data_IF_289808089543
#
_entry.id   IF_289808089543
#
_cell.length_a   1.000
_cell.length_b   1.000
_cell.length_c   1.000
_cell.angle_alpha   90.00
_cell.angle_beta   90.00
_cell.angle_gamma   90.00
#
_symmetry.space_group_name_H-M   'P 1'
#
loop_
_entity.id
_entity.type
_entity.pdbx_description
1 polymer ?
#
# COMPACT_ATOMS: atom_id res chain seq x y z
N UNK A 1 22.38 0.52 -4.83
CA UNK A 1 22.08 0.62 -6.00
C UNK A 1 20.68 -1.19 -5.73
N UNK A 2 21.08 -2.10 -5.36
CA UNK A 2 20.96 -3.56 -5.00
C UNK A 2 19.34 -3.33 -3.95
N UNK A 3 19.84 -2.54 -2.80
CA UNK A 3 18.76 -3.12 -1.91
C UNK A 3 17.51 -2.28 -2.50
N UNK A 4 17.66 -0.76 -3.12
CA UNK A 4 16.45 0.02 -3.63
C UNK A 4 15.64 -0.97 -4.65
N UNK A 5 16.28 -1.52 -5.08
CA UNK A 5 15.34 -3.11 -6.00
C UNK A 5 14.77 -3.73 -5.77
N UNK A 6 15.43 -4.23 -5.02
CA UNK A 6 14.80 -5.38 -3.99
C UNK A 6 13.24 -4.54 -3.06
N UNK A 7 13.67 -3.65 -2.42
CA UNK A 7 12.48 -3.53 -1.67
C UNK A 7 11.05 -2.73 -2.92
N UNK A 8 11.86 -2.12 -3.89
CA UNK A 8 10.48 -1.21 -4.68
C UNK A 8 9.80 -2.62 -5.42
N UNK A 9 10.64 -3.62 -5.49
CA UNK A 9 10.30 -4.93 -6.00
C UNK A 9 8.86 -5.62 -5.33
N UNK A 10 9.77 -5.87 -3.99
CA UNK A 10 8.51 -5.88 -2.58
C UNK A 10 7.56 -5.58 -2.62
N UNK A 11 7.69 -4.49 -2.84
CA UNK A 11 6.04 -3.15 -2.55
C UNK A 11 5.66 -3.39 -3.60
N UNK A 12 6.30 -3.26 -5.10
CA UNK A 12 5.06 -3.64 -5.96
C UNK A 12 4.25 -5.09 -5.98
N UNK A 13 4.99 -5.86 -6.28
CA UNK A 13 4.54 -7.29 -5.91
C UNK A 13 3.68 -7.45 -4.90
N UNK A 14 3.88 -6.99 -3.76
CA UNK A 14 3.01 -6.92 -2.60
C UNK A 14 1.63 -6.31 -3.14
N UNK A 15 1.90 -5.34 -3.67
CA UNK A 15 0.33 -4.48 -3.68
C UNK A 15 -0.27 -5.24 -4.53
N UNK A 16 0.48 -5.72 -5.42
CA UNK A 16 -0.25 -6.13 -6.78
C UNK A 16 -1.00 -7.95 -5.65
N UNK A 17 0.10 -8.52 -5.13
CA UNK A 17 -0.55 -9.87 -4.68
C UNK A 17 -1.94 -9.17 -3.63
N UNK A 18 -1.57 -8.30 -2.96
CA UNK A 18 -2.85 -7.76 -2.67
C UNK A 18 -4.33 -7.48 -2.74
N UNK A 19 -3.91 -6.86 -4.12
CA UNK A 19 -5.49 -6.47 -4.53
C UNK A 19 -6.10 -7.13 -6.31
N UNK A 20 -5.20 -8.21 -6.47
CA UNK A 20 -5.51 -8.91 -7.58
C UNK A 20 -5.74 -10.51 -6.82
N UNK A 21 -4.75 -10.50 -5.82
CA UNK A 21 -5.21 -12.32 -5.25
C UNK A 21 -5.66 -12.22 -4.21
N UNK A 22 -5.72 -11.36 -3.18
CA UNK A 22 -6.62 -11.47 -2.00
C UNK A 22 -7.27 -10.77 -1.62
N UNK A 23 -7.76 -10.23 -3.04
CA UNK A 23 -8.80 -8.74 -3.16
C UNK A 23 -10.53 -9.47 -2.54
N UNK A 24 -10.51 -10.83 -2.37
CA UNK A 24 -11.69 -11.57 -1.91
C UNK A 24 -11.53 -12.53 -1.42
N UNK A 25 -10.48 -12.14 -0.11
CA UNK A 25 -9.78 -13.23 1.03
C UNK A 25 -9.85 -12.53 2.20
N UNK A 26 -10.48 -13.07 3.02
CA UNK A 26 -10.04 -12.94 4.63
C UNK A 26 -8.11 -13.03 4.50
N UNK A 27 -8.17 -12.26 5.57
CA UNK A 27 -6.79 -11.69 6.20
C UNK A 27 -6.88 -11.16 7.65
N UNK A 28 -6.11 -11.51 8.36
CA UNK A 28 -5.67 -11.21 9.65
C UNK A 28 -5.85 -9.72 9.38
N UNK A 29 -5.00 -8.94 8.69
CA UNK A 29 -5.13 -7.60 8.35
C UNK A 29 -5.94 -6.58 8.10
N UNK A 30 -7.12 -7.19 7.67
CA UNK A 30 -8.43 -6.63 7.05
C UNK A 30 -8.90 -5.38 8.39
N UNK A 31 -9.08 -4.80 7.98
CA UNK A 31 -9.80 -3.67 8.52
C UNK A 31 -11.63 -4.23 9.54
N UNK A 32 -11.35 -4.00 11.14
CA UNK A 32 -12.42 -4.49 11.19
C UNK A 32 -12.91 -5.82 11.30
N UNK A 33 -13.78 -6.11 11.32
CA UNK A 33 -14.38 -7.57 11.12
C UNK A 33 -14.51 -8.15 9.62
N UNK A 34 -13.66 -7.79 8.52
CA UNK A 34 -14.08 -7.46 7.27
C UNK A 34 -13.20 -9.35 6.66
N UNK A 35 -14.11 -9.56 5.89
CA UNK A 35 -13.91 -10.82 4.83
C UNK A 35 -13.11 -10.72 3.60
N UNK A 36 -13.63 -9.31 3.06
CA UNK A 36 -12.80 -9.46 1.75
C UNK A 36 -12.62 -7.27 1.84
N UNK A 37 -12.09 -6.54 0.48
CA UNK A 37 -12.00 -5.57 0.55
C UNK A 37 -13.17 -4.39 0.28
N UNK A 38 -14.12 -4.85 0.16
CA UNK A 38 -15.60 -4.20 0.19
C UNK A 38 -15.97 -3.79 1.33
N UNK A 39 -15.94 -5.19 2.33
CA UNK A 39 -16.32 -4.87 3.48
C UNK A 39 -15.59 -4.16 4.54
N UNK A 40 -14.26 -4.36 4.39
CA UNK A 40 -13.46 -3.50 4.86
C UNK A 40 -13.62 -1.97 5.08
N UNK A 41 -13.58 -1.38 3.56
CA UNK A 41 -14.18 -0.26 3.22
C UNK A 41 -15.61 0.42 3.86
N UNK A 42 -16.39 -0.68 3.49
CA UNK A 42 -17.74 -0.42 4.60
C UNK A 42 -17.31 -0.13 5.60
N UNK A 43 -16.32 -1.14 6.44
CA UNK A 43 -16.05 -0.96 8.12
C UNK A 43 -15.26 0.54 8.58
N UNK A 44 -14.94 1.15 7.46
CA UNK A 44 -14.40 2.44 7.24
C UNK A 44 -15.10 3.05 7.18
N UNK A 45 -16.50 3.00 7.16
CA UNK A 45 -17.44 4.07 6.93
C UNK A 45 -17.30 4.90 5.51
N UNK A 46 -16.47 3.72 4.43
CA UNK A 46 -16.22 4.37 2.87
C UNK A 46 -17.32 3.98 1.98
N UNK A 47 -17.73 4.92 0.68
CA UNK A 47 -18.37 4.05 -0.51
C UNK A 47 -17.29 3.29 -1.43
N UNK A 48 -18.25 2.67 -1.63
CA UNK A 48 -17.21 1.04 -2.84
C UNK A 48 -17.07 1.55 -3.85
N UNK A 49 -16.85 2.77 -4.37
CA UNK A 49 -16.55 3.55 -5.32
C UNK A 49 -14.89 3.70 -4.83
N UNK A 50 -14.94 4.41 -3.69
CA UNK A 50 -13.69 4.62 -3.31
C UNK A 50 -12.58 3.28 -2.82
N UNK A 51 -13.32 2.22 -2.98
CA UNK A 51 -12.37 1.39 -2.69
C UNK A 51 -12.10 0.77 -4.17
N UNK A 52 -12.09 1.24 -5.48
CA UNK A 52 -12.04 0.58 -6.93
C UNK A 52 -11.07 2.25 -6.78
N UNK A 53 -11.11 3.09 -6.36
CA UNK A 53 -10.04 4.56 -6.86
C UNK A 53 -8.55 4.03 -6.20
N UNK A 54 -9.20 3.39 -4.55
CA UNK A 54 -7.64 3.44 -4.17
C UNK A 54 -6.85 1.98 -4.09
N UNK A 55 -7.58 1.39 -4.81
CA UNK A 55 -7.23 0.38 -5.74
C UNK A 55 -6.23 0.36 -7.34
N UNK A 56 -6.84 0.78 -7.97
CA UNK A 56 -6.52 1.16 -8.90
C UNK A 56 -5.39 1.97 -9.24
N UNK A 57 -5.50 3.16 -7.88
CA UNK A 57 -4.26 3.88 -7.66
C UNK A 57 -2.92 3.18 -7.08
N UNK A 58 -3.38 2.20 -6.32
CA UNK A 58 -2.31 1.46 -5.75
C UNK A 58 -1.40 0.32 -6.69
N UNK A 59 -2.33 0.11 -7.97
CA UNK A 59 -2.07 -1.25 -8.89
C UNK A 59 -1.30 0.00 -10.02
N UNK A 60 -1.61 1.19 -10.33
CA UNK A 60 -0.55 1.92 -11.33
C UNK A 60 0.47 2.51 -10.39
N UNK A 61 0.47 2.69 -9.21
CA UNK A 61 1.62 2.90 -8.81
C UNK A 61 2.83 2.22 -8.72
N UNK A 62 2.44 0.57 -8.27
CA UNK A 62 3.08 -0.81 -8.48
C UNK A 62 3.42 -0.99 -10.09
N UNK A 63 2.51 -0.78 -10.51
CA UNK A 63 3.79 -1.02 -12.20
C UNK A 63 4.35 0.63 -12.55
N UNK A 64 4.12 1.66 -12.02
CA UNK A 64 5.02 2.95 -11.83
C UNK A 64 6.41 2.49 -11.10
N UNK A 65 6.48 2.36 -10.13
CA UNK A 65 7.48 1.54 -9.27
C UNK A 65 8.24 0.44 -10.30
N UNK A 66 7.65 -0.60 -10.87
CA UNK A 66 8.27 -1.23 -11.65
C UNK A 66 9.20 -0.47 -12.70
N UNK A 67 8.60 0.40 -13.49
CA UNK A 67 9.17 1.41 -14.62
C UNK A 67 9.86 2.14 -14.26
N UNK A 68 10.06 2.80 -12.89
CA UNK A 68 10.94 3.23 -12.44
C UNK A 68 12.54 2.85 -12.31
N UNK A 69 12.70 1.29 -12.62
CA UNK A 69 13.68 1.01 -12.45
C UNK A 69 14.72 1.82 -13.82
N UNK A 70 13.79 1.93 -14.97
CA UNK A 70 14.56 2.41 -16.12
C UNK A 70 14.36 3.89 -15.85
N UNK A 71 13.44 4.17 -15.75
CA UNK A 71 13.19 6.06 -15.60
C UNK A 71 13.42 6.31 -13.98
N UNK A 72 13.98 6.77 -13.54
CA UNK A 72 14.70 6.88 -12.22
C UNK A 72 14.27 8.04 -11.29
N UNK A 73 13.93 9.36 -12.40
CA UNK A 73 12.92 10.39 -11.34
C UNK A 73 11.73 9.99 -11.69
N UNK A 74 11.57 8.84 -11.81
CA UNK A 74 9.25 8.51 -11.52
C UNK A 74 9.53 7.87 -10.00
N UNK A 75 10.94 7.74 -9.18
CA UNK A 75 10.51 6.63 -8.17
C UNK A 75 10.62 7.62 -7.43
N UNK A 76 10.87 8.81 -6.74
CA UNK A 76 10.63 9.69 -5.34
C UNK A 76 8.76 10.11 -6.19
N UNK A 77 8.46 10.15 -7.36
CA UNK A 77 6.67 10.93 -7.35
C UNK A 77 5.96 9.85 -6.67
N UNK A 78 6.63 8.09 -7.05
CA UNK A 78 5.61 6.93 -6.79
C UNK A 78 5.91 6.77 -5.50
N UNK A 79 7.11 6.76 -4.78
CA UNK A 79 6.90 6.95 -3.04
C UNK A 79 6.27 7.56 -2.26
N UNK A 80 6.11 9.03 -2.26
CA UNK A 80 5.41 9.57 -2.13
C UNK A 80 3.94 10.05 -2.10
N UNK A 81 3.50 9.59 -3.63
CA UNK A 81 1.96 8.96 -3.66
C UNK A 81 1.73 7.46 -2.97
N UNK A 82 2.39 6.98 -2.99
CA UNK A 82 2.15 5.68 -2.17
C UNK A 82 1.82 5.47 -0.91
N UNK A 83 3.04 6.46 -0.09
CA UNK A 83 3.33 7.48 1.29
C UNK A 83 1.65 7.26 1.82
N UNK A 84 1.10 8.56 0.83
CA UNK A 84 -0.02 9.37 1.14
C UNK A 84 -1.02 7.81 1.44
N UNK A 85 -1.25 6.95 0.28
CA UNK A 85 -2.19 6.02 0.71
C UNK A 85 -1.78 5.16 1.65
N UNK A 86 -0.80 4.70 2.32
CA UNK A 86 -0.18 4.05 3.13
C UNK A 86 -0.62 4.85 4.60
N UNK A 87 -0.22 6.24 5.05
CA UNK A 87 -0.76 6.96 5.67
C UNK A 87 -2.54 6.78 5.54
N UNK A 88 -3.01 6.57 4.93
CA UNK A 88 -4.56 6.88 4.77
C UNK A 88 -5.04 5.65 5.33
N UNK A 89 -3.97 4.35 4.69
CA UNK A 89 -4.84 3.47 5.74
C UNK A 89 -4.54 2.94 6.47
N UNK A 90 -3.26 3.59 7.18
CA UNK A 90 -3.09 3.47 8.67
C UNK A 90 -4.05 4.13 9.44
N UNK A 91 -4.74 5.49 9.04
CA UNK A 91 -5.76 6.63 9.65
C UNK A 91 -7.00 5.31 9.49
N UNK A 92 -7.14 5.20 8.11
CA UNK A 92 -8.50 4.18 8.39
C UNK A 92 -8.72 3.30 9.54
N UNK A 93 -7.58 2.69 9.75
CA UNK A 93 -7.52 1.30 10.81
C UNK A 93 -7.79 2.28 12.34
N UNK A 94 -6.73 3.03 12.56
CA UNK A 94 -6.88 3.81 13.70
C UNK A 94 -8.75 4.11 13.96
N UNK A 95 -9.39 4.42 12.67
CA UNK A 95 -10.68 5.25 12.43
C UNK A 95 -11.33 4.14 13.37
N UNK A 96 -11.25 2.82 13.24
CA UNK A 96 -12.00 1.63 13.49
C UNK A 96 -11.89 1.36 15.00
N UNK A 97 -10.67 1.80 15.59
CA UNK A 97 -10.29 0.95 16.66
C UNK A 97 -9.38 -0.09 16.18
N UNK A 98 -8.78 -0.18 15.36
CA UNK A 98 -8.45 -2.09 15.15
C UNK A 98 -7.05 -1.80 15.57
N UNK A 99 -6.64 -3.35 16.13
CA UNK A 99 -5.26 -3.38 16.89
C UNK A 99 -4.44 -2.91 15.51
N UNK A 100 -3.24 -2.44 16.36
CA UNK A 100 -1.53 -2.02 15.34
C UNK A 100 -1.32 -2.93 14.40
N UNK A 101 -1.34 -4.65 14.48
CA UNK A 101 -0.94 -5.40 14.40
C UNK A 101 -1.79 -5.43 12.72
N UNK A 102 -2.98 -5.18 12.50
CA UNK A 102 -4.05 -4.89 11.40
C UNK A 102 -2.75 -4.10 10.40
N UNK A 103 -2.49 -2.85 10.79
CA UNK A 103 -1.56 -1.75 10.23
C UNK A 103 -0.40 -2.33 10.03
N UNK A 104 -0.28 -3.57 10.21
CA UNK A 104 1.58 -4.11 10.08
C UNK A 104 1.51 -4.01 8.29
N UNK A 105 0.48 -4.17 7.12
CA UNK A 105 1.29 -3.87 5.98
C UNK A 105 1.16 -2.71 5.38
N UNK A 106 0.50 -2.25 5.88
CA UNK A 106 0.75 -0.31 5.47
C UNK A 106 1.92 0.26 6.35
N UNK A 107 2.72 -0.05 7.50
CA UNK A 107 3.47 0.37 8.09
C UNK A 107 4.65 -0.39 7.64
N UNK A 108 4.65 -1.66 7.05
CA UNK A 108 5.80 -2.07 6.78
C UNK A 108 6.19 -1.37 5.34
N UNK A 109 5.05 -1.12 4.55
CA UNK A 109 5.60 -0.53 3.25
C UNK A 109 5.84 0.70 3.39
N UNK A 110 5.32 1.48 4.22
CA UNK A 110 6.29 2.93 5.10
C UNK A 110 7.52 2.65 5.45
N UNK A 111 7.72 1.89 6.21
CA UNK A 111 9.25 1.88 6.29
C UNK A 111 10.37 1.68 5.49
N UNK A 112 9.53 0.47 4.81
CA UNK A 112 10.35 0.55 3.25
C UNK A 112 10.52 1.45 2.34
N UNK A 113 9.28 2.53 2.39
CA UNK A 113 9.75 3.87 1.21
C UNK A 113 10.38 4.83 2.27
N UNK A 114 10.40 5.24 4.12
CA UNK A 114 11.55 5.74 4.27
C UNK A 114 12.93 5.04 4.28
N UNK A 115 12.95 3.80 4.04
CA UNK A 115 14.37 3.46 3.53
C UNK A 115 14.83 3.25 2.22
N UNK A 116 13.82 3.48 1.61
CA UNK A 116 14.26 3.72 0.08
C UNK A 116 14.96 5.44 0.06
N UNK A 117 14.00 6.41 0.64
CA UNK A 117 14.17 8.15 0.26
C UNK A 117 15.90 7.81 1.52
N UNK A 118 16.11 7.16 2.36
CA UNK A 118 17.52 7.41 3.05
C UNK A 118 18.09 7.28 2.03
N UNK A 119 18.17 5.53 1.16
CA UNK A 119 19.39 5.46 0.77
C UNK A 119 19.10 6.33 -0.99
N UNK A 120 18.39 7.13 -1.16
CA UNK A 120 18.08 7.77 -2.64
C UNK A 120 19.06 9.42 -2.31
N UNK A 121 18.45 9.70 -1.02
CA UNK A 121 18.89 11.16 -0.54
C UNK A 121 19.87 11.29 0.31
N UNK A 122 20.70 10.32 0.62
CA UNK A 122 21.82 10.46 1.41
C UNK A 122 22.73 9.66 0.96
#
# INVERSE_FOLDING_TARGET
MELILILQLLISIGLINVWFFRFNKATEFRGGNAKNMREEFQAYGLPAWSMYLVGAAKVVIAILLIVSIWFKELLIYNLLALAVLMIGAVLMHIKVKDPIKKSYPALSILFMIALIFYFTMG
#
